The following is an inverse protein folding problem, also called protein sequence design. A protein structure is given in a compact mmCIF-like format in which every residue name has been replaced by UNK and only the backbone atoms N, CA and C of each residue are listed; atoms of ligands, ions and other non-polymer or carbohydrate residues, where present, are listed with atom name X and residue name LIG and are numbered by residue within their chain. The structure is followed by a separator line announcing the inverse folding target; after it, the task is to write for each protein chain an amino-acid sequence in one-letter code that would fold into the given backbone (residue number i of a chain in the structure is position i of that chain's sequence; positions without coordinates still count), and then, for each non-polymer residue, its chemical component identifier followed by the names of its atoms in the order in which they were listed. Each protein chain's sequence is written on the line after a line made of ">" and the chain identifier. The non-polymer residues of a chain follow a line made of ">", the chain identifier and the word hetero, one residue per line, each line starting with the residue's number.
data_IF_239423383012
#
_entry.id   IF_239423383012
#
_cell.length_a   1.000
_cell.length_b   1.000
_cell.length_c   1.000
_cell.angle_alpha   90.00
_cell.angle_beta   90.00
_cell.angle_gamma   90.00
#
_symmetry.space_group_name_H-M   'P 1'
#
loop_
_entity.id
_entity.type
_entity.pdbx_description
1 polymer ?
#
# COMPACT_ATOMS: atom_id res chain seq x y z
N UNK A 1 10.35 -14.22 -4.04
CA UNK A 1 10.20 -12.45 -4.76
C UNK A 1 10.89 -12.57 -5.79
N UNK A 2 12.14 -13.30 -6.26
CA UNK A 2 12.98 -12.83 -7.53
C UNK A 2 12.41 -13.75 -8.54
N UNK A 3 11.39 -15.09 -8.51
CA UNK A 3 11.02 -15.89 -9.26
C UNK A 3 10.04 -15.15 -9.58
N UNK A 4 9.11 -14.93 -9.04
CA UNK A 4 7.67 -13.53 -9.16
C UNK A 4 8.28 -12.81 -9.95
N UNK A 5 8.95 -11.89 -9.95
CA UNK A 5 9.29 -11.02 -10.44
C UNK A 5 10.15 -11.01 -12.00
N UNK A 6 10.56 -12.24 -12.29
CA UNK A 6 11.15 -13.12 -13.61
C UNK A 6 9.85 -13.66 -14.34
N UNK A 7 8.95 -13.99 -13.97
CA UNK A 7 8.35 -15.48 -14.46
C UNK A 7 6.92 -14.43 -14.82
N UNK A 8 6.62 -13.85 -13.88
CA UNK A 8 5.37 -13.23 -14.13
C UNK A 8 5.24 -11.82 -14.54
N UNK A 9 6.49 -11.29 -14.17
CA UNK A 9 6.62 -9.29 -14.36
C UNK A 9 7.60 -9.15 -15.04
N UNK A 10 7.77 -9.70 -16.37
CA UNK A 10 9.47 -9.75 -16.37
C UNK A 10 9.98 -7.80 -17.07
N UNK A 11 8.80 -7.52 -17.32
CA UNK A 11 8.78 -6.02 -17.61
C UNK A 11 9.25 -4.95 -16.55
N UNK A 12 9.12 -5.39 -14.94
CA UNK A 12 9.32 -4.78 -13.75
C UNK A 12 11.12 -5.25 -13.42
N UNK A 13 11.74 -4.87 -14.33
CA UNK A 13 13.22 -4.60 -14.23
C UNK A 13 13.77 -3.78 -12.99
N UNK A 14 13.02 -3.16 -13.10
CA UNK A 14 13.37 -2.07 -12.25
C UNK A 14 13.82 -2.42 -11.14
N UNK A 15 14.86 -1.74 -10.75
CA UNK A 15 16.42 -2.30 -9.52
C UNK A 15 15.22 -1.68 -8.16
N UNK A 16 14.51 -0.61 -8.06
CA UNK A 16 13.80 0.48 -6.96
C UNK A 16 12.92 -1.26 -6.61
N UNK A 17 11.79 -1.90 -7.69
CA UNK A 17 11.03 -2.69 -7.18
C UNK A 17 11.76 -3.82 -6.40
N UNK A 18 12.82 -4.18 -7.02
CA UNK A 18 13.76 -5.59 -6.27
C UNK A 18 14.01 -5.46 -5.20
N UNK A 19 14.98 -4.19 -5.07
CA UNK A 19 15.13 -3.47 -3.99
C UNK A 19 14.36 -3.27 -2.53
N UNK A 20 13.21 -2.67 -3.11
CA UNK A 20 11.93 -2.58 -2.16
C UNK A 20 11.52 -3.98 -1.94
N UNK A 21 11.07 -4.96 -2.86
CA UNK A 21 10.91 -6.30 -2.24
C UNK A 21 11.76 -7.06 -1.34
N UNK A 22 12.61 -6.91 -1.68
CA UNK A 22 14.23 -7.55 -0.80
C UNK A 22 14.73 -7.04 0.73
N UNK A 23 14.54 -5.47 0.87
CA UNK A 23 14.43 -4.96 1.98
C UNK A 23 13.33 -5.41 2.76
N UNK A 24 11.95 -5.44 2.59
CA UNK A 24 10.91 -5.80 2.99
C UNK A 24 10.75 -7.22 3.71
N UNK A 25 11.15 -8.34 2.38
CA UNK A 25 11.32 -9.89 2.85
C UNK A 25 12.58 -9.82 3.96
N UNK A 26 13.22 -9.30 3.55
CA UNK A 26 14.70 -9.25 4.43
C UNK A 26 14.04 -8.83 6.23
N UNK A 27 13.25 -8.01 6.42
CA UNK A 27 12.69 -7.20 7.66
C UNK A 27 11.82 -8.45 8.28
N UNK A 28 10.58 -8.60 7.64
CA UNK A 28 9.82 -9.18 8.05
C UNK A 28 10.09 -10.95 8.13
N UNK A 29 11.61 -11.92 7.78
CA UNK A 29 12.07 -12.86 8.18
C UNK A 29 12.66 -12.63 9.41
N UNK A 30 13.87 -11.12 9.56
CA UNK A 30 14.21 -10.86 10.79
C UNK A 30 13.36 -10.88 11.83
N UNK A 31 11.65 -11.05 12.05
CA UNK A 31 11.18 -10.15 12.98
C UNK A 31 11.51 -9.06 13.42
N UNK A 32 12.51 -8.40 13.17
CA UNK A 32 12.99 -7.02 13.51
C UNK A 32 11.75 -6.31 13.09
N UNK A 33 10.40 -6.45 12.59
CA UNK A 33 9.47 -5.33 12.71
C UNK A 33 8.64 -5.03 13.63
N UNK A 34 8.97 -4.17 14.47
CA UNK A 34 8.27 -3.63 15.44
C UNK A 34 7.08 -2.73 15.19
N UNK A 35 6.65 -2.57 13.98
CA UNK A 35 5.63 -1.40 13.38
C UNK A 35 4.78 -1.99 12.25
N UNK A 36 3.81 -1.14 12.44
CA UNK A 36 3.11 -1.26 11.08
C UNK A 36 3.67 -1.15 9.49
N UNK A 37 4.42 -1.73 8.55
CA UNK A 37 4.67 -1.20 7.56
C UNK A 37 3.95 -1.38 6.58
N UNK A 38 3.68 -0.10 5.39
CA UNK A 38 3.06 0.07 4.25
C UNK A 38 3.83 -0.06 3.16
N UNK A 39 3.28 -0.77 2.20
CA UNK A 39 3.55 -1.01 1.07
C UNK A 39 2.70 -0.52 -0.36
N UNK A 40 3.01 0.55 -0.92
CA UNK A 40 1.99 1.29 -1.57
C UNK A 40 2.50 0.86 -2.82
N UNK A 41 1.18 0.09 -3.96
CA UNK A 41 1.51 -0.28 -5.42
C UNK A 41 1.05 0.74 -5.79
N UNK A 42 1.43 1.02 -7.49
CA UNK A 42 1.00 1.56 -8.22
C UNK A 42 0.89 1.35 -9.40
N UNK A 43 0.26 1.19 -10.57
CA UNK A 43 0.26 1.07 -11.86
C UNK A 43 -0.90 -0.02 -11.98
N UNK A 44 -1.66 -0.25 -13.44
CA UNK A 44 -2.39 -0.58 -14.75
C UNK A 44 -2.74 -2.45 -13.40
N UNK A 45 -1.53 -2.85 -13.08
CA UNK A 45 -1.50 -4.34 -12.26
C UNK A 45 -1.17 -4.41 -10.88
N UNK A 46 -1.33 -3.29 -10.03
CA UNK A 46 -0.75 -2.62 -9.32
C UNK A 46 -2.12 -4.22 -8.04
N UNK A 47 -3.16 -3.95 -8.24
CA UNK A 47 -3.80 -5.32 -7.66
C UNK A 47 -3.33 -6.44 -7.98
N UNK A 48 -2.74 -7.15 -8.73
CA UNK A 48 -2.56 -8.63 -9.55
C UNK A 48 -1.16 -8.47 -8.88
N UNK A 49 -0.12 -7.47 -8.69
CA UNK A 49 1.19 -7.81 -8.24
C UNK A 49 1.16 -7.72 -6.76
N UNK A 50 -0.12 -6.54 -6.11
CA UNK A 50 -0.05 -7.15 -4.39
C UNK A 50 -0.96 -8.29 -3.76
N UNK A 51 -1.47 -8.93 -4.87
CA UNK A 51 -1.80 -10.31 -4.61
C UNK A 51 -1.11 -11.42 -4.65
N UNK A 52 -0.31 -11.26 -5.43
CA UNK A 52 1.25 -12.33 -5.94
C UNK A 52 2.31 -12.04 -5.08
N UNK A 53 2.47 -10.16 -4.41
CA UNK A 53 3.22 -10.07 -3.03
C UNK A 53 2.91 -10.44 -1.81
N UNK A 54 1.51 -10.47 -1.43
CA UNK A 54 1.21 -11.13 -0.39
C UNK A 54 0.99 -12.40 -0.59
N UNK A 55 0.82 -13.60 -1.39
CA UNK A 55 0.72 -14.98 -1.53
C UNK A 55 1.98 -15.05 -1.29
N UNK A 56 3.16 -14.61 -1.86
CA UNK A 56 4.85 -14.91 -1.66
C UNK A 56 4.81 -14.82 -0.01
N UNK A 57 4.33 -13.62 0.63
CA UNK A 57 4.82 -13.36 1.92
C UNK A 57 4.07 -14.02 2.70
N UNK A 58 2.64 -14.36 2.47
CA UNK A 58 2.21 -15.41 3.70
C UNK A 58 2.52 -17.24 3.76
N UNK A 59 3.22 -17.75 2.16
CA UNK A 59 3.63 -18.66 2.08
C UNK A 59 5.45 -18.82 2.71
N UNK A 60 5.51 -18.22 2.94
CA UNK A 60 7.06 -17.78 3.29
C UNK A 60 7.08 -17.47 4.51
N UNK A 61 6.06 -16.50 5.44
CA UNK A 61 6.10 -16.38 6.77
C UNK A 61 5.31 -17.40 7.53
N UNK A 62 4.82 -18.36 6.90
CA UNK A 62 4.03 -19.35 7.82
C UNK A 62 2.74 -19.08 8.82
N UNK A 63 2.55 -17.42 9.06
CA UNK A 63 2.10 -17.61 10.15
C UNK A 63 0.92 -16.15 9.71
N UNK A 64 0.16 -16.00 8.45
CA UNK A 64 -0.64 -14.85 8.12
C UNK A 64 -1.75 -15.09 7.39
N UNK A 65 -2.57 -14.79 7.93
CA UNK A 65 -3.75 -14.64 7.58
C UNK A 65 -3.99 -13.48 6.37
N UNK A 66 -3.11 -13.34 5.21
CA UNK A 66 -3.30 -12.43 4.48
C UNK A 66 -5.10 -11.98 3.79
N UNK A 67 -5.67 -10.77 4.79
CA UNK A 67 -7.27 -10.68 4.01
C UNK A 67 -6.96 -9.41 3.09
N UNK A 68 -7.47 -9.64 1.83
CA UNK A 68 -7.72 -7.85 1.21
C UNK A 68 -9.19 -7.58 0.81
N UNK A 69 -8.92 -6.39 1.14
CA UNK A 69 -10.51 -5.21 1.50
C UNK A 69 -9.85 -4.45 -0.04
N UNK A 70 -11.54 -4.50 -0.54
CA UNK A 70 -11.57 -3.61 -1.81
C UNK A 70 -12.27 -2.10 -1.55
N UNK A 71 -11.29 -1.05 -1.51
CA UNK A 71 -12.59 -0.17 -1.25
C UNK A 71 -13.09 0.59 -2.73
N UNK A 72 -13.74 1.47 -1.75
CA UNK A 72 -14.50 2.02 -3.03
C UNK A 72 -14.89 3.39 -2.81
N UNK A 73 -15.42 4.49 -3.98
CA UNK A 73 -15.78 6.01 -3.47
C UNK A 73 -17.39 6.11 -2.08
N UNK A 74 -17.65 5.02 -2.47
CA UNK A 74 -18.99 5.38 -1.33
C UNK A 74 -18.91 4.62 0.01
N UNK A 75 -17.41 4.39 0.29
CA UNK A 75 -17.18 3.49 1.56
C UNK A 75 -16.72 4.46 2.67
N UNK A 76 -17.68 4.44 3.54
CA UNK A 76 -17.73 5.19 4.34
C UNK A 76 -16.73 4.47 6.09
N UNK A 77 -16.11 5.33 6.59
CA UNK A 77 -15.37 5.27 7.57
C UNK A 77 -15.34 3.99 8.43
N UNK A 78 -16.61 3.92 8.98
CA UNK A 78 -16.85 2.66 10.04
C UNK A 78 -16.84 1.35 9.39
N UNK A 79 -17.55 1.18 7.94
CA UNK A 79 -17.01 0.41 7.31
C UNK A 79 -15.71 -0.20 6.24
N UNK A 80 -15.10 0.70 6.71
CA UNK A 80 -13.68 0.82 6.43
C UNK A 80 -12.93 0.08 7.40
N UNK A 81 -13.06 0.91 8.68
CA UNK A 81 -12.71 0.20 10.36
C UNK A 81 -13.22 -1.12 10.55
N UNK A 82 -14.11 -1.88 10.12
CA UNK A 82 -14.74 -3.06 10.35
C UNK A 82 -14.05 -3.95 9.07
N UNK A 83 -13.54 -4.01 8.09
CA UNK A 83 -12.78 -4.24 7.34
C UNK A 83 -11.55 -4.62 7.35
N UNK A 84 -11.06 -3.34 7.87
CA UNK A 84 -9.62 -3.60 8.42
C UNK A 84 -9.20 -4.33 9.36
N UNK A 85 -9.87 -4.70 10.61
CA UNK A 85 -10.53 -5.61 11.51
C UNK A 85 -10.45 -6.89 10.50
N UNK A 86 -10.98 -7.30 9.68
CA UNK A 86 -10.90 -8.40 9.15
C UNK A 86 -10.05 -8.89 8.34
N UNK A 87 -9.31 -7.72 7.53
CA UNK A 87 -8.08 -7.97 6.32
C UNK A 87 -7.65 -7.02 5.81
N UNK A 88 -6.17 -7.26 5.48
CA UNK A 88 -4.92 -6.77 5.59
C UNK A 88 -4.75 -5.78 4.05
N UNK A 89 -4.97 -5.61 3.11
CA UNK A 89 -4.58 -5.01 1.84
C UNK A 89 -5.74 -4.38 1.61
N UNK A 90 -5.70 -2.76 0.66
CA UNK A 90 -6.56 -2.31 0.41
C UNK A 90 -5.64 -1.74 -1.28
N UNK A 91 -7.36 -0.93 -1.45
CA UNK A 91 -7.19 -0.27 -2.90
C UNK A 91 -8.03 0.86 -2.62
N UNK A 92 -6.65 1.83 -2.55
CA UNK A 92 -7.06 2.92 -1.74
C UNK A 92 -7.46 4.26 -2.97
N UNK A 93 -7.36 3.98 -4.10
CA UNK A 93 -7.71 4.80 -5.30
C UNK A 93 -9.31 5.61 -5.45
N UNK A 94 -9.72 4.63 -4.65
CA UNK A 94 -11.27 5.33 -4.90
C UNK A 94 -11.81 5.42 -3.54
N UNK A 95 -10.65 5.40 -2.41
CA UNK A 95 -11.39 6.42 -1.06
C UNK A 95 -11.42 7.91 -0.93
N UNK A 96 -12.55 8.14 -0.49
CA UNK A 96 -13.04 9.71 -0.75
C UNK A 96 -13.67 9.85 0.72
N UNK A 97 -13.46 11.35 1.64
CA UNK A 97 -14.31 11.84 2.24
C UNK A 97 -13.24 11.46 3.81
N UNK A 98 -14.51 10.87 4.70
CA UNK A 98 -13.69 10.66 6.28
C UNK A 98 -12.97 9.73 6.08
N UNK A 99 -13.35 8.48 5.06
CA UNK A 99 -12.84 7.31 5.30
C UNK A 99 -11.02 7.24 4.75
N UNK A 100 -10.88 8.29 4.58
CA UNK A 100 -9.44 8.61 3.98
C UNK A 100 -8.67 8.46 5.79
N UNK A 101 -9.22 8.82 6.60
CA UNK A 101 -8.79 9.14 8.19
C UNK A 101 -8.34 7.70 8.61
N UNK A 102 -9.15 6.61 8.47
CA UNK A 102 -9.26 5.27 8.69
C UNK A 102 -7.39 4.75 8.11
N UNK A 103 -7.28 5.31 7.25
CA UNK A 103 -5.51 4.99 7.01
C UNK A 103 -4.67 5.49 8.22
N UNK A 104 -4.92 6.68 8.17
CA UNK A 104 -3.98 7.50 9.58
C UNK A 104 -3.74 6.77 10.49
N UNK A 105 -5.07 6.27 11.15
CA UNK A 105 -4.83 4.93 12.18
C UNK A 105 -4.04 3.51 12.40
N UNK A 106 -4.95 2.68 10.83
CA UNK A 106 -3.79 2.04 10.38
C UNK A 106 -2.44 1.86 10.25
N UNK A 107 -2.18 3.20 9.21
CA UNK A 107 -0.44 3.31 9.41
C UNK A 107 0.08 4.11 9.92
N UNK A 108 -0.76 3.82 10.93
CA UNK A 108 0.43 4.68 12.28
C UNK A 108 1.67 3.88 13.00
N UNK A 109 2.52 4.32 12.90
CA UNK A 109 4.02 3.83 13.62
C UNK A 109 4.22 3.07 14.64
N UNK A 110 3.32 4.12 16.09
CA UNK A 110 3.18 3.68 17.12
C UNK A 110 1.77 2.96 18.03
N UNK A 111 0.90 3.65 16.71
CA UNK A 111 -0.31 3.33 17.07
C UNK A 111 -1.42 2.20 16.56
N UNK A 112 -0.69 1.76 16.01
CA UNK A 112 -1.46 1.11 14.85
C UNK A 112 -2.26 0.02 15.41
N UNK A 113 -3.37 -0.47 15.18
CA UNK A 113 -4.19 -1.83 16.12
C UNK A 113 -2.87 -2.68 15.49
N UNK A 114 -2.81 -2.75 14.26
CA UNK A 114 -2.36 -3.70 13.68
C UNK A 114 -0.52 -3.91 13.62
N UNK A 115 0.24 -3.27 14.97
CA UNK A 115 2.19 -3.18 15.32
C UNK A 115 2.67 -3.77 14.36
N UNK A 116 2.28 -5.51 13.77
CA UNK A 116 3.44 -6.27 12.99
C UNK A 116 2.67 -6.43 11.77
N UNK A 117 1.86 -6.21 11.10
CA UNK A 117 1.26 -6.22 9.98
C UNK A 117 2.26 -5.39 8.38
N UNK A 118 2.18 -6.07 7.82
CA UNK A 118 2.33 -5.55 6.62
C UNK A 118 0.75 -5.24 5.92
N UNK A 119 1.11 -3.90 5.64
CA UNK A 119 -0.35 -3.23 5.23
C UNK A 119 0.05 -3.11 3.33
N UNK A 120 -0.76 -3.98 2.50
CA UNK A 120 -0.79 -3.82 1.19
C UNK A 120 -1.32 -2.66 0.34
N UNK A 121 -1.51 -1.86 -0.11
CA UNK A 121 -2.11 -0.25 -0.33
C UNK A 121 -1.86 -0.24 -1.89
N UNK A 122 -3.09 -0.17 -2.87
CA UNK A 122 -2.78 -0.08 -4.18
C UNK A 122 -3.58 0.94 -4.56
N UNK A 123 -2.87 1.66 -6.30
CA UNK A 123 -3.47 2.92 -6.61
C UNK A 123 -3.56 2.73 -8.15
N UNK A 124 -4.60 1.56 -8.64
CA UNK A 124 -4.81 1.38 -10.28
C UNK A 124 -4.99 1.95 -11.31
N UNK A 125 -5.64 3.25 -10.88
CA UNK A 125 -5.74 4.49 -11.31
C UNK A 125 -4.52 5.14 -11.76
N UNK A 126 -3.99 5.45 -13.55
CA UNK A 126 -3.13 6.29 -13.96
C UNK A 126 -2.03 5.34 -14.39
N UNK A 127 -1.33 6.13 -15.36
CA UNK A 127 0.09 5.47 -15.95
C UNK A 127 0.85 6.66 -15.22
N UNK A 128 2.10 6.43 -13.91
CA UNK A 128 2.28 7.60 -13.36
C UNK A 128 3.99 7.81 -13.85
N UNK A 129 4.41 7.33 -14.64
CA UNK A 129 5.44 6.67 -15.23
C UNK A 129 6.35 6.10 -14.19
N UNK A 130 8.11 6.66 -14.25
CA UNK A 130 9.21 5.96 -13.37
C UNK A 130 8.93 6.22 -12.24
N UNK A 131 9.78 5.59 -10.89
CA UNK A 131 10.62 6.11 -10.12
C UNK A 131 11.93 6.58 -10.49
N UNK A 132 11.88 7.99 -9.81
CA UNK A 132 11.44 9.11 -9.02
C UNK A 132 9.97 9.89 -9.36
N UNK A 133 9.59 10.09 -10.65
CA UNK A 133 8.65 10.91 -10.58
C UNK A 133 7.11 10.55 -10.51
N UNK A 134 7.16 8.81 -10.32
CA UNK A 134 5.62 8.61 -10.13
C UNK A 134 5.56 9.03 -9.01
N UNK A 135 6.38 8.96 -7.62
CA UNK A 135 6.03 9.09 -6.61
C UNK A 135 5.33 10.80 -6.12
N UNK A 136 6.08 11.58 -6.84
CA UNK A 136 5.61 13.11 -7.12
C UNK A 136 4.21 12.38 -7.93
N UNK A 137 3.94 12.13 -8.77
CA UNK A 137 2.59 11.91 -9.51
C UNK A 137 1.80 11.27 -8.35
N UNK A 138 1.66 10.08 -7.76
CA UNK A 138 1.37 9.66 -7.01
C UNK A 138 0.66 10.92 -5.90
N UNK A 139 1.79 11.40 -5.45
CA UNK A 139 1.46 12.54 -3.72
C UNK A 139 -0.11 13.22 -4.55
N UNK A 140 0.61 14.23 -5.86
CA UNK A 140 -0.09 15.03 -6.26
C UNK A 140 -1.48 14.95 -6.60
N UNK A 141 -1.40 13.21 -6.91
CA UNK A 141 -2.95 12.98 -7.79
C UNK A 141 -3.83 12.94 -6.05
N UNK A 142 -3.10 12.31 -5.05
CA UNK A 142 -3.84 11.61 -3.89
C UNK A 142 -4.53 13.22 -2.81
N UNK A 143 -3.26 13.96 -3.47
CA UNK A 143 -3.70 15.19 -2.79
C UNK A 143 -4.65 16.06 -3.42
N UNK A 144 -5.14 15.98 -4.88
CA UNK A 144 -6.25 16.47 -5.49
C UNK A 144 -7.52 15.67 -4.93
N UNK A 145 -7.35 14.14 -5.03
CA UNK A 145 -8.38 13.28 -5.30
C UNK A 145 -8.95 13.64 -3.84
N UNK A 146 -8.24 13.94 -2.98
CA UNK A 146 -8.73 13.63 -1.25
C UNK A 146 -9.29 15.50 -0.77
N UNK A 147 -8.55 16.01 -1.50
CA UNK A 147 -8.68 17.54 -0.85
C UNK A 147 -10.43 17.71 -1.28
N UNK A 148 -11.05 17.90 0.12
CA UNK A 148 -12.50 18.32 0.59
C UNK A 148 -12.29 19.29 1.58
N UNK A 149 -13.17 20.16 1.76
CA UNK A 149 -13.65 21.11 2.90
C UNK A 149 -12.76 20.62 4.39
N UNK A 150 -13.13 19.13 4.67
CA UNK A 150 -13.05 18.28 5.67
C UNK A 150 -11.63 17.95 5.97
N UNK A 151 -10.86 17.74 4.68
CA UNK A 151 -9.54 17.29 3.88
C UNK A 151 -9.01 18.48 3.88
N UNK A 152 -7.61 18.87 4.23
CA UNK A 152 -6.93 20.19 4.11
C UNK A 152 -5.39 19.38 3.44
N UNK A 153 -4.75 20.14 3.22
CA UNK A 153 -3.67 19.78 2.26
C UNK A 153 -2.64 18.96 3.76
N UNK A 154 -2.52 19.66 4.74
CA UNK A 154 -1.88 19.10 6.23
C UNK A 154 -1.77 18.00 6.44
N UNK A 155 -3.68 17.66 6.88
CA UNK A 155 -3.96 16.48 6.96
C UNK A 155 -3.77 14.90 6.15
N UNK A 156 -3.93 15.63 4.37
CA UNK A 156 -3.58 14.17 3.58
C UNK A 156 -2.28 14.49 3.71
N UNK A 157 -1.15 15.51 3.72
CA UNK A 157 0.42 15.31 3.96
C UNK A 157 0.43 14.77 4.93
N UNK A 158 0.00 13.93 5.68
CA UNK A 158 0.27 13.74 7.32
C UNK A 158 -0.10 11.95 7.11
N UNK A 159 -1.33 11.57 6.28
CA UNK A 159 -1.25 10.71 6.21
C UNK A 159 -0.79 9.64 4.87
N UNK A 160 -0.24 10.49 3.91
CA UNK A 160 0.50 10.53 3.06
C UNK A 160 1.84 9.78 3.33
N UNK A 161 2.64 10.43 4.14
CA UNK A 161 3.58 10.10 4.80
C UNK A 161 3.90 8.88 5.71
N UNK A 162 2.64 8.43 6.09
CA UNK A 162 2.44 7.05 6.95
C UNK A 162 2.39 6.11 5.24
N UNK A 163 1.24 6.05 4.46
CA UNK A 163 1.41 5.30 3.52
C UNK A 163 2.16 5.28 2.68
N UNK A 164 3.32 5.88 2.36
CA UNK A 164 4.04 5.86 1.27
C UNK A 164 5.82 5.16 1.51
N UNK A 165 5.59 4.54 3.15
CA UNK A 165 6.92 4.17 3.61
C UNK A 165 7.65 3.46 2.61
N UNK A 166 6.91 2.56 2.09
CA UNK A 166 7.70 1.99 0.64
C UNK A 166 6.44 2.08 -0.56
N UNK A 167 7.29 2.15 -2.00
CA UNK A 167 6.37 3.08 -3.09
C UNK A 167 7.33 1.71 -4.43
N UNK A 168 6.00 0.91 -4.91
CA UNK A 168 6.81 0.05 -6.50
C UNK A 168 5.74 0.85 -7.24
N UNK A 169 6.41 1.63 -8.27
CA UNK A 169 5.56 2.08 -9.29
C UNK A 169 5.60 1.19 -10.29
N UNK A 170 4.54 0.37 -11.02
CA UNK A 170 4.73 -0.78 -11.87
C UNK A 170 4.57 -0.24 -12.88
N UNK A 171 5.81 -0.76 -14.45
CA UNK A 171 5.70 0.03 -15.83
C UNK A 171 4.91 -1.10 -16.48
N UNK A 172 3.73 -0.81 -16.45
CA UNK A 172 2.70 -1.13 -17.49
C UNK A 172 2.76 -3.11 -17.48
#
# INVERSE_FOLDING_TARGET
>A
MASLLREKYPQERAESTKNVLTVLGRRKISEESTEAETLLITGSKAKEFAADVTAVLTEVLQNGEAGTIFCNEKMKRYQLDEKINKAMSENIDRLRGEAILSLHALCDYEYSPHSKALVVLTVTNFNMGIYPDCENALSSLLHKEWQTPFLNGDIISAILSRITSYIICLTN
#
